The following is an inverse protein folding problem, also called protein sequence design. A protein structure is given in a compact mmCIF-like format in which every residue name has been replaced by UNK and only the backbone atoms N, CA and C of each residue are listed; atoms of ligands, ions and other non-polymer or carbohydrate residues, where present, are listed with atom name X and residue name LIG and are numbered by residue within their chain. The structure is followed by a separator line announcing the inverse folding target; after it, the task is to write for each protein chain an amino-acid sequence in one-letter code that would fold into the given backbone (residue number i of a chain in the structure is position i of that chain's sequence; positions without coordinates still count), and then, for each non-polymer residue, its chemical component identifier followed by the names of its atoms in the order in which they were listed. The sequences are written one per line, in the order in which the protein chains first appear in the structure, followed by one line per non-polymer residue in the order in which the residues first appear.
data_IF_170237885670
#
_entry.id   IF_170237885670
#
_cell.length_a   1.000
_cell.length_b   1.000
_cell.length_c   1.000
_cell.angle_alpha   90.00
_cell.angle_beta   90.00
_cell.angle_gamma   90.00
#
_symmetry.space_group_name_H-M   'P 1'
#
loop_
_entity.id
_entity.type
_entity.pdbx_description
1 polymer ?
#
# COMPACT_ATOMS: atom_id res chain seq x y z
N UNK A 1 -22.73 -32.73 6.08
CA UNK A 1 -22.37 -31.56 5.49
C UNK A 1 -22.69 -31.04 4.38
N UNK A 2 -23.11 -29.93 3.68
CA UNK A 2 -23.90 -29.58 2.43
C UNK A 2 -22.49 -29.20 1.78
N UNK A 3 -22.65 -29.22 0.70
CA UNK A 3 -21.70 -29.07 -0.56
C UNK A 3 -21.70 -27.41 -0.70
N UNK A 4 -22.48 -26.48 -0.10
CA UNK A 4 -22.32 -25.19 -0.39
C UNK A 4 -21.28 -24.99 0.79
N UNK A 5 -21.47 -25.25 1.96
CA UNK A 5 -20.45 -25.63 3.24
C UNK A 5 -18.96 -26.10 2.72
N UNK A 6 -18.83 -27.13 2.13
CA UNK A 6 -17.58 -27.81 1.95
C UNK A 6 -17.30 -26.64 1.14
N UNK A 7 -17.43 -26.10 0.08
CA UNK A 7 -17.48 -25.27 -0.95
C UNK A 7 -16.50 -23.80 -0.42
N UNK A 8 -17.24 -23.26 0.61
CA UNK A 8 -17.14 -21.86 1.32
C UNK A 8 -16.01 -21.96 2.46
N UNK A 9 -15.47 -23.75 2.88
CA UNK A 9 -14.52 -24.12 3.37
C UNK A 9 -13.39 -23.96 2.70
N UNK A 10 -13.56 -24.30 1.76
CA UNK A 10 -12.12 -24.04 0.29
C UNK A 10 -12.00 -22.95 0.11
N UNK A 11 -12.69 -22.30 -0.01
CA UNK A 11 -12.66 -20.90 -0.44
C UNK A 11 -11.83 -19.61 0.77
N UNK A 12 -12.51 -20.46 1.82
CA UNK A 12 -12.11 -19.78 3.33
C UNK A 12 -11.03 -19.96 3.37
N UNK A 13 -10.38 -21.12 3.27
CA UNK A 13 -8.83 -21.88 3.13
C UNK A 13 -8.26 -21.27 2.35
N UNK A 14 -8.36 -20.98 0.96
CA UNK A 14 -7.80 -20.62 0.06
C UNK A 14 -7.10 -19.10 0.20
N UNK A 15 -8.41 -18.21 0.75
CA UNK A 15 -7.98 -16.86 1.14
C UNK A 15 -7.13 -16.54 1.88
N UNK A 16 -7.31 -17.56 3.28
CA UNK A 16 -6.20 -17.14 4.60
C UNK A 16 -5.04 -17.49 4.40
N UNK A 17 -4.45 -18.82 3.20
CA UNK A 17 -3.62 -19.10 3.09
C UNK A 17 -2.95 -18.18 1.76
N UNK A 18 -3.31 -17.54 1.01
CA UNK A 18 -3.63 -16.41 -0.09
C UNK A 18 -2.71 -15.40 0.44
N UNK A 19 -3.37 -15.14 2.15
CA UNK A 19 -2.73 -13.94 3.12
C UNK A 19 -1.57 -14.12 3.86
N UNK A 20 -1.68 -14.82 3.18
CA UNK A 20 -0.36 -15.40 4.41
C UNK A 20 -0.51 -15.74 5.87
N UNK A 21 -1.72 -16.29 6.18
CA UNK A 21 -2.22 -16.70 7.60
C UNK A 21 -2.58 -15.18 8.27
N UNK A 22 -2.19 -14.08 7.58
CA UNK A 22 -2.96 -13.09 8.75
C UNK A 22 -4.37 -11.91 8.13
N UNK A 23 -5.01 -12.66 7.21
CA UNK A 23 -6.55 -12.06 7.33
C UNK A 23 -7.46 -12.57 8.41
N UNK A 24 -8.28 -11.59 8.86
CA UNK A 24 -9.40 -12.18 9.55
C UNK A 24 -10.29 -12.25 9.22
N UNK A 25 -11.66 -12.60 9.97
CA UNK A 25 -12.82 -12.70 9.03
C UNK A 25 -13.53 -12.11 8.48
N UNK A 26 -13.24 -10.92 8.53
CA UNK A 26 -13.63 -9.32 7.99
C UNK A 26 -12.96 -9.09 6.24
N UNK A 27 -12.02 -9.36 6.15
CA UNK A 27 -11.01 -9.52 5.00
C UNK A 27 -11.69 -11.05 4.44
N UNK A 28 -11.63 -11.86 4.87
CA UNK A 28 -12.06 -13.05 4.43
C UNK A 28 -13.36 -13.34 3.81
N UNK A 29 -14.36 -12.69 4.51
CA UNK A 29 -15.36 -12.47 4.03
C UNK A 29 -15.65 -11.51 2.34
N UNK A 30 -14.91 -10.32 2.84
CA UNK A 30 -14.62 -10.03 1.47
C UNK A 30 -14.08 -10.21 0.39
N UNK A 31 -13.32 -11.17 0.38
CA UNK A 31 -12.25 -11.65 -0.26
C UNK A 31 -13.31 -12.68 -1.00
N UNK A 32 -13.97 -13.47 -0.83
CA UNK A 32 -14.51 -14.99 -0.99
C UNK A 32 -16.23 -13.37 -1.55
N UNK A 33 -16.61 -12.36 -1.00
CA UNK A 33 -17.49 -12.09 -1.46
C UNK A 33 -17.12 -11.59 -2.96
N UNK A 34 -16.07 -10.75 -3.39
CA UNK A 34 -15.77 -10.65 -4.03
C UNK A 34 -15.14 -11.41 -5.44
N UNK A 35 -14.99 -12.76 -5.24
CA UNK A 35 -15.12 -13.98 -5.70
C UNK A 35 -16.44 -14.26 -6.16
N UNK A 36 -17.51 -13.78 -5.91
CA UNK A 36 -18.56 -13.71 -6.43
C UNK A 36 -19.66 -14.91 -5.65
N UNK A 37 -18.88 -15.07 -4.20
CA UNK A 37 -19.68 -15.96 -3.15
C UNK A 37 -20.03 -15.47 -1.81
N UNK A 38 -21.21 -14.71 -2.05
CA UNK A 38 -21.90 -14.21 -0.50
C UNK A 38 -21.40 -14.41 0.47
N UNK A 39 -20.43 -14.06 1.54
CA UNK A 39 -20.50 -14.44 3.01
C UNK A 39 -19.95 -13.36 3.75
N UNK A 40 -21.17 -13.56 4.93
CA UNK A 40 -21.32 -13.20 5.97
C UNK A 40 -20.14 -12.83 6.62
N UNK A 41 -19.42 -11.41 7.92
CA UNK A 41 -18.00 -11.74 8.60
C UNK A 41 -18.47 -12.62 9.71
N UNK A 42 -19.83 -13.17 10.14
CA UNK A 42 -20.66 -14.01 10.94
C UNK A 42 -20.13 -15.46 10.82
N UNK A 43 -20.61 -15.71 9.13
CA UNK A 43 -20.31 -17.10 8.48
C UNK A 43 -19.00 -17.51 8.36
N UNK A 44 -17.93 -16.15 8.05
CA UNK A 44 -16.62 -16.12 8.15
C UNK A 44 -15.92 -16.70 9.42
N UNK A 45 -16.61 -16.10 10.85
CA UNK A 45 -16.00 -16.07 11.76
C UNK A 45 -16.15 -18.07 12.41
N UNK A 46 -17.14 -18.10 11.86
CA UNK A 46 -17.91 -19.21 12.45
C UNK A 46 -16.79 -20.30 11.40
N UNK A 47 -16.85 -20.18 10.34
CA UNK A 47 -16.60 -21.33 9.51
C UNK A 47 -14.08 -21.26 10.09
N UNK A 48 -13.88 -19.95 10.34
CA UNK A 48 -12.32 -19.65 10.47
C UNK A 48 -12.30 -20.74 11.48
N UNK A 49 -13.22 -20.65 12.72
CA UNK A 49 -12.67 -21.32 13.95
C UNK A 49 -13.19 -22.74 13.92
N UNK A 50 -14.31 -23.86 13.05
CA UNK A 50 -14.06 -25.05 12.45
C UNK A 50 -13.04 -25.09 11.92
N UNK A 51 -12.25 -24.20 11.47
CA UNK A 51 -11.38 -24.59 10.07
C UNK A 51 -10.06 -24.49 11.40
N UNK A 52 -9.71 -24.24 12.66
CA UNK A 52 -8.39 -23.95 13.54
C UNK A 52 -7.45 -22.60 12.63
N UNK A 53 -8.27 -21.81 11.71
CA UNK A 53 -7.95 -20.30 11.25
C UNK A 53 -7.86 -19.17 11.84
N UNK A 54 -6.48 -18.76 12.21
CA UNK A 54 -6.21 -17.87 13.32
C UNK A 54 -5.81 -16.53 12.45
N UNK A 55 -5.94 -15.40 12.70
CA UNK A 55 -4.97 -14.37 12.07
C UNK A 55 -4.26 -13.67 13.23
N UNK A 56 -2.89 -13.49 12.14
CA UNK A 56 -1.53 -12.91 12.54
C UNK A 56 -1.93 -11.25 12.84
N UNK A 57 -1.81 -10.88 14.26
CA UNK A 57 -2.10 -9.54 14.68
C UNK A 57 -0.87 -9.00 15.67
N UNK A 58 0.10 -8.34 15.12
CA UNK A 58 1.38 -7.43 16.36
C UNK A 58 0.59 -6.84 16.84
N UNK A 59 1.34 -5.98 18.16
CA UNK A 59 1.06 -5.25 19.31
C UNK A 59 1.49 -4.09 18.55
N UNK A 60 1.43 -2.84 19.04
CA UNK A 60 1.57 -1.29 19.04
C UNK A 60 2.53 -1.03 18.83
N UNK A 61 3.64 -0.42 17.60
CA UNK A 61 4.50 0.23 18.32
C UNK A 61 4.79 1.92 18.33
N UNK A 62 5.90 2.08 19.28
CA UNK A 62 5.99 3.34 19.31
C UNK A 62 6.83 4.45 18.94
N UNK A 63 6.66 5.09 18.46
CA UNK A 63 7.57 6.52 17.31
C UNK A 63 8.85 7.21 18.13
N UNK A 64 9.67 6.88 17.39
CA UNK A 64 10.93 8.40 18.01
C UNK A 64 10.86 9.23 16.71
N UNK A 65 11.27 11.02 17.43
CA UNK A 65 11.02 11.87 16.42
C UNK A 65 12.57 11.97 15.92
N UNK A 66 12.65 12.18 15.01
CA UNK A 66 13.67 12.72 14.16
C UNK A 66 14.24 14.31 14.39
N UNK A 67 15.69 15.01 14.20
CA UNK A 67 15.81 16.06 14.04
C UNK A 67 16.38 16.42 12.40
N UNK A 68 16.06 17.69 11.63
CA UNK A 68 17.05 18.00 11.05
C UNK A 68 16.55 18.87 9.52
N UNK A 69 16.59 20.08 9.35
CA UNK A 69 16.80 21.18 8.28
C UNK A 69 15.56 21.30 7.34
N UNK A 70 15.37 22.60 7.47
CA UNK A 70 14.29 23.46 6.99
C UNK A 70 14.13 23.45 5.19
N UNK A 71 13.21 22.79 4.50
CA UNK A 71 13.15 23.38 3.21
C UNK A 71 11.46 23.95 3.46
N UNK A 72 11.29 25.20 2.83
CA UNK A 72 9.87 25.75 3.00
C UNK A 72 9.33 24.92 1.90
N UNK A 73 9.06 24.20 2.18
CA UNK A 73 7.41 23.39 0.97
C UNK A 73 6.74 23.35 1.93
N UNK A 74 5.58 24.27 1.44
CA UNK A 74 4.36 24.21 2.16
C UNK A 74 3.54 22.70 2.16
N UNK A 75 2.79 22.05 3.18
CA UNK A 75 1.78 21.19 3.21
C UNK A 75 0.33 21.64 2.48
N UNK A 76 0.55 21.32 1.26
CA UNK A 76 -0.41 21.65 -0.35
C UNK A 76 -1.65 20.36 0.38
N UNK A 77 -1.24 19.24 1.04
CA UNK A 77 -2.40 18.11 1.08
C UNK A 77 -3.29 18.53 2.18
N UNK A 78 -2.64 19.31 3.06
CA UNK A 78 -4.03 19.42 4.48
C UNK A 78 -4.64 18.30 4.53
N UNK A 79 -4.16 17.46 4.85
CA UNK A 79 -5.21 15.51 5.21
C UNK A 79 -6.07 15.67 4.23
N UNK A 80 -5.87 16.35 2.67
CA UNK A 80 -7.07 16.00 2.00
C UNK A 80 -7.05 14.61 1.22
N UNK A 81 -6.89 13.42 1.86
CA UNK A 81 -6.73 12.03 1.63
C UNK A 81 -8.05 11.85 0.46
N UNK A 82 -8.83 12.20 0.49
CA UNK A 82 -10.09 11.95 0.14
C UNK A 82 -10.18 12.48 -1.74
N UNK A 83 -9.15 11.72 -2.54
CA UNK A 83 -9.32 12.13 -4.12
C UNK A 83 -10.43 11.59 -4.80
N UNK A 84 -10.43 12.05 -6.10
CA UNK A 84 -12.05 12.38 -7.26
C UNK A 84 -11.21 11.17 -8.03
N UNK A 85 -10.01 11.58 -8.13
CA UNK A 85 -9.36 10.80 -9.58
C UNK A 85 -8.12 10.06 -9.67
N UNK A 86 -7.67 9.30 -9.93
CA UNK A 86 -6.41 8.59 -9.86
C UNK A 86 -5.45 9.51 -10.89
N UNK A 87 -3.99 9.35 -10.24
CA UNK A 87 -3.07 10.35 -10.53
C UNK A 87 -2.95 12.00 -10.37
N UNK A 88 -3.74 12.07 -9.43
CA UNK A 88 -4.28 13.73 -8.61
C UNK A 88 -3.01 13.68 -7.65
N UNK A 89 -3.25 12.48 -6.57
CA UNK A 89 -2.43 12.81 -5.07
C UNK A 89 -1.44 11.93 -5.47
N UNK A 90 -0.38 11.26 -4.90
CA UNK A 90 0.72 10.18 -5.03
C UNK A 90 1.12 10.40 -3.47
N UNK A 91 1.38 10.09 -2.45
CA UNK A 91 1.85 9.98 -1.40
C UNK A 91 3.19 8.77 -1.29
N UNK A 92 4.39 9.51 -0.91
CA UNK A 92 5.79 8.30 -0.91
C UNK A 92 6.08 8.48 0.37
N UNK A 93 6.73 7.05 0.91
CA UNK A 93 7.75 7.20 1.80
C UNK A 93 8.58 5.94 2.55
N UNK A 94 9.12 6.00 3.10
CA UNK A 94 10.57 4.91 2.97
C UNK A 94 10.47 4.29 4.35
N UNK A 95 10.44 3.01 4.43
CA UNK A 95 10.65 1.81 5.43
C UNK A 95 11.68 1.09 5.69
N UNK A 96 12.07 0.69 6.68
CA UNK A 96 12.99 -0.29 6.80
C UNK A 96 12.87 -2.09 7.48
N UNK A 97 13.26 -2.81 6.66
CA UNK A 97 13.18 -4.55 7.10
C UNK A 97 14.23 -4.73 7.53
N UNK A 98 14.32 -5.70 8.05
CA UNK A 98 15.45 -6.83 8.83
C UNK A 98 15.94 -8.32 7.66
N UNK A 99 17.02 -8.14 6.96
CA UNK A 99 17.15 -9.13 6.08
C UNK A 99 18.24 -10.31 6.54
N UNK A 100 18.59 -10.80 8.13
CA UNK A 100 19.04 -11.47 8.61
C UNK A 100 20.41 -10.80 8.97
N UNK A 101 20.89 -10.33 8.71
CA UNK A 101 22.25 -9.75 8.61
C UNK A 101 22.52 -8.24 8.86
N UNK A 102 21.65 -7.31 7.80
CA UNK A 102 21.41 -5.91 7.85
C UNK A 102 20.22 -5.35 7.56
N UNK A 103 19.50 -4.20 7.73
CA UNK A 103 18.52 -3.79 7.59
C UNK A 103 18.50 -3.12 5.90
N UNK A 104 17.18 -3.87 4.91
CA UNK A 104 17.23 -3.21 3.75
C UNK A 104 16.27 -1.84 3.78
N UNK A 105 15.77 -0.68 2.54
CA UNK A 105 15.09 -0.09 2.87
C UNK A 105 14.18 -0.16 1.61
N UNK A 106 13.17 0.26 1.91
CA UNK A 106 11.67 0.17 0.85
C UNK A 106 11.39 1.64 0.43
N UNK A 107 11.33 1.92 -0.49
CA UNK A 107 10.80 2.99 -0.89
C UNK A 107 9.85 2.91 -1.44
N UNK A 108 8.11 3.43 -1.50
CA UNK A 108 7.16 3.14 -2.09
C UNK A 108 5.87 4.32 -2.22
N UNK A 109 5.62 4.03 -3.29
CA UNK A 109 4.58 5.63 -3.90
C UNK A 109 2.97 4.69 -3.89
N UNK A 110 2.27 5.22 -3.30
CA UNK A 110 0.85 5.23 -3.54
C UNK A 110 -0.05 5.94 -3.90
N UNK A 111 -0.82 5.90 -4.86
CA UNK A 111 -1.68 6.84 -5.28
C UNK A 111 -3.02 6.54 -4.09
N UNK A 112 -3.25 7.64 -3.80
CA UNK A 112 -4.60 8.11 -3.18
C UNK A 112 -5.79 7.70 -3.18
N UNK A 113 -6.19 7.70 -4.50
CA UNK A 113 -7.49 6.94 -5.00
C UNK A 113 -8.05 6.26 -4.80
N UNK A 114 -7.56 5.03 -5.37
CA UNK A 114 -7.09 4.01 -4.44
C UNK A 114 -6.52 3.13 -3.59
N UNK A 115 -5.41 3.68 -3.06
CA UNK A 115 -4.44 3.49 -2.31
C UNK A 115 -3.72 2.28 -3.05
N UNK A 116 -3.55 2.40 -4.41
CA UNK A 116 -2.84 1.82 -4.62
C UNK A 116 -1.13 1.55 -4.82
N UNK A 117 -0.47 0.84 -4.56
CA UNK A 117 1.21 1.13 -4.72
C UNK A 117 0.92 0.99 -6.10
N UNK A 118 1.89 2.11 -6.87
CA UNK A 118 2.35 2.50 -8.34
C UNK A 118 3.75 2.08 -8.50
N UNK A 119 4.66 2.61 -7.71
CA UNK A 119 6.13 2.67 -7.59
C UNK A 119 6.55 1.77 -6.31
N UNK A 120 7.98 1.06 -6.53
CA UNK A 120 8.66 0.97 -5.37
C UNK A 120 10.12 0.91 -6.28
N UNK A 121 10.80 0.44 -4.72
CA UNK A 121 12.14 0.14 -4.78
C UNK A 121 12.89 -0.04 -3.64
N UNK A 122 14.15 -1.29 -3.44
CA UNK A 122 14.40 -1.80 -2.44
C UNK A 122 15.75 -1.32 -2.32
N UNK A 123 16.48 -0.84 -1.62
CA UNK A 123 18.32 -0.72 -1.26
C UNK A 123 18.78 -1.02 -0.01
N UNK A 124 19.94 -1.23 0.17
CA UNK A 124 20.91 -1.36 1.33
C UNK A 124 21.33 0.01 1.82
N UNK A 125 20.61 1.41 1.02
CA UNK A 125 20.72 2.23 1.52
C UNK A 125 19.64 3.34 1.65
N UNK A 126 19.09 3.95 2.42
CA UNK A 126 18.14 5.11 2.87
C UNK A 126 18.47 6.51 1.88
N UNK A 127 18.98 6.52 0.09
CA UNK A 127 19.35 7.77 -0.24
C UNK A 127 17.85 8.21 -1.02
N UNK A 128 18.28 9.38 -1.54
CA UNK A 128 18.05 9.68 -2.96
C UNK A 128 17.59 9.00 -4.26
N UNK A 129 18.25 8.11 -4.07
CA UNK A 129 18.48 7.45 -5.82
C UNK A 129 17.48 6.13 -5.20
N UNK A 130 17.33 5.46 -3.73
CA UNK A 130 16.11 4.51 -3.84
C UNK A 130 14.77 5.09 -4.14
N UNK A 131 14.36 6.46 -3.51
CA UNK A 131 12.99 6.94 -3.73
C UNK A 131 12.79 7.88 -4.88
N UNK A 132 13.98 8.24 -5.56
CA UNK A 132 13.73 8.80 -7.12
C UNK A 132 13.87 6.98 -8.26
N UNK A 133 14.13 5.87 -7.43
CA UNK A 133 13.79 5.09 -8.61
C UNK A 133 11.79 4.76 -8.30
N UNK A 134 11.51 4.37 -6.92
CA UNK A 134 10.22 4.39 -6.71
C UNK A 134 9.50 5.12 -7.68
N UNK A 135 9.88 6.56 -7.46
CA UNK A 135 9.28 7.90 -8.23
C UNK A 135 9.05 7.54 -9.66
N UNK A 136 9.96 7.38 -10.25
CA UNK A 136 10.03 6.97 -11.67
C UNK A 136 9.42 5.73 -11.96
N UNK A 137 9.79 4.24 -11.31
CA UNK A 137 8.73 3.40 -11.67
C UNK A 137 7.16 4.11 -11.49
N UNK A 138 6.96 4.13 -10.45
CA UNK A 138 5.50 4.96 -10.36
C UNK A 138 5.20 6.32 -12.06
N UNK A 139 6.32 7.08 -12.13
CA UNK A 139 5.64 8.24 -13.44
C UNK A 139 5.69 7.05 -14.97
N UNK A 140 6.34 6.22 -15.04
CA UNK A 140 6.39 5.18 -16.11
C UNK A 140 5.47 4.64 -15.83
N UNK A 141 4.79 3.79 -14.81
CA UNK A 141 3.68 2.73 -14.78
C UNK A 141 2.81 3.41 -15.17
N UNK A 142 1.88 4.77 -15.01
CA UNK A 142 0.98 5.56 -14.73
C UNK A 142 0.92 6.10 -16.15
N UNK A 143 1.64 6.28 -17.44
CA UNK A 143 2.12 6.71 -18.59
C UNK A 143 2.68 8.33 -18.76
N UNK A 144 3.02 8.51 -17.56
CA UNK A 144 3.59 9.94 -17.39
C UNK A 144 2.74 11.11 -17.14
N UNK A 145 1.98 10.76 -15.89
CA UNK A 145 1.12 11.97 -16.13
C UNK A 145 1.46 13.32 -15.52
N UNK A 146 0.96 14.66 -16.33
CA UNK A 146 1.24 15.99 -15.48
C UNK A 146 0.68 16.49 -14.47
N UNK A 147 0.84 17.27 -13.58
CA UNK A 147 0.01 17.71 -12.65
C UNK A 147 -0.28 17.37 -11.33
N UNK A 148 0.62 16.10 -11.19
CA UNK A 148 0.36 15.41 -9.79
C UNK A 148 1.33 15.86 -8.82
N UNK A 149 0.19 16.12 -7.79
CA UNK A 149 1.10 16.37 -6.45
C UNK A 149 1.39 14.92 -5.68
N UNK A 150 2.86 15.10 -5.12
CA UNK A 150 3.48 14.16 -4.80
C UNK A 150 3.87 14.71 -3.04
N UNK A 151 3.05 13.84 -2.34
CA UNK A 151 3.22 14.28 -0.60
C UNK A 151 4.05 13.48 -0.27
N UNK A 152 4.92 13.75 0.85
CA UNK A 152 5.69 12.79 1.26
C UNK A 152 5.82 13.61 3.10
N UNK A 153 7.00 13.02 3.70
CA UNK A 153 7.76 13.31 5.00
C UNK A 153 8.34 14.25 4.62
N UNK A 154 9.24 14.62 5.40
CA UNK A 154 10.36 16.15 5.24
C UNK A 154 11.91 15.05 5.31
N UNK A 155 11.95 13.95 5.25
CA UNK A 155 12.90 12.99 5.07
C UNK A 155 14.04 13.88 4.02
N UNK A 156 15.39 13.66 4.61
CA UNK A 156 16.54 14.09 3.43
C UNK A 156 16.49 13.51 2.39
N UNK A 157 16.05 12.29 1.91
CA UNK A 157 15.72 11.83 0.25
C UNK A 157 14.71 12.31 -0.28
N UNK A 158 13.84 13.33 0.23
CA UNK A 158 12.57 13.62 -0.21
C UNK A 158 12.75 15.38 -0.26
N UNK A 159 13.56 15.86 0.23
CA UNK A 159 14.38 17.31 0.40
C UNK A 159 15.26 17.29 -0.48
N UNK A 160 16.24 16.46 -0.92
CA UNK A 160 17.36 16.36 -1.46
C UNK A 160 17.01 17.32 -2.72
N UNK A 161 17.70 17.88 -3.21
CA UNK A 161 18.40 18.52 -4.60
C UNK A 161 17.90 17.72 -5.54
N UNK A 162 18.56 16.51 -5.64
CA UNK A 162 18.29 15.12 -6.76
C UNK A 162 16.76 14.93 -6.93
N UNK A 163 16.30 14.37 -5.77
CA UNK A 163 14.88 13.98 -5.76
C UNK A 163 13.96 15.94 -6.31
N UNK A 164 14.25 16.74 -6.34
CA UNK A 164 13.49 18.02 -6.13
C UNK A 164 13.60 18.29 -7.79
N UNK A 165 14.87 17.79 -8.23
CA UNK A 165 15.21 17.87 -9.77
C UNK A 165 14.15 17.05 -10.52
N UNK A 166 14.16 15.91 -9.87
CA UNK A 166 13.23 14.91 -10.50
C UNK A 166 11.92 15.05 -10.66
N UNK A 167 11.66 15.64 -9.57
CA UNK A 167 9.68 16.04 -9.41
C UNK A 167 9.64 17.13 -10.73
N UNK A 168 10.46 17.60 -10.49
CA UNK A 168 10.48 18.93 -11.47
C UNK A 168 10.62 19.03 -12.79
N UNK A 169 11.52 17.51 -13.23
CA UNK A 169 11.72 16.84 -14.62
C UNK A 169 10.13 16.35 -15.37
N UNK A 170 9.50 15.57 -14.15
CA UNK A 170 8.30 15.26 -14.11
C UNK A 170 7.06 15.69 -14.24
N UNK A 171 7.07 17.28 -13.89
CA UNK A 171 6.61 18.22 -13.52
C UNK A 171 5.21 17.83 -12.02
N UNK A 172 6.09 16.87 -11.66
CA UNK A 172 4.87 17.00 -10.09
C UNK A 172 5.32 17.64 -9.26
N UNK A 173 4.03 18.59 -8.46
CA UNK A 173 4.22 18.87 -7.47
C UNK A 173 4.30 18.68 -6.34
N UNK A 174 5.15 19.11 -5.46
CA UNK A 174 6.09 18.66 -4.00
C UNK A 174 5.11 19.46 -2.86
N UNK A 175 4.63 18.25 -1.46
CA UNK A 175 3.97 18.65 -0.45
C UNK A 175 4.76 18.15 0.25
N UNK A 176 5.13 18.95 1.13
CA UNK A 176 5.56 17.93 2.60
C UNK A 176 4.65 17.93 3.59
N UNK A 177 4.58 16.91 4.53
CA UNK A 177 4.36 16.56 5.85
C UNK A 177 4.91 18.55 6.83
N UNK A 178 3.98 18.29 7.85
CA UNK A 178 4.40 19.29 8.93
C UNK A 178 5.67 18.38 9.73
N UNK A 179 6.03 19.47 10.13
CA UNK A 179 7.38 18.69 10.92
C UNK A 179 7.03 17.62 12.11
N UNK A 180 7.24 16.56 12.86
CA UNK A 180 6.67 15.98 13.89
C UNK A 180 5.46 15.95 14.00
N UNK A 181 4.64 16.21 12.82
CA UNK A 181 3.01 15.30 12.31
C UNK A 181 2.86 14.09 11.41
N UNK A 182 2.77 13.29 12.02
CA UNK A 182 2.71 11.67 11.57
C UNK A 182 1.34 11.62 11.27
N UNK A 183 0.28 12.39 10.99
CA UNK A 183 -1.13 12.37 10.66
C UNK A 183 -1.37 12.61 9.58
N UNK A 184 -0.10 13.86 8.88
CA UNK A 184 0.01 13.96 7.04
C UNK A 184 0.43 13.40 6.76
N UNK A 185 1.04 12.12 6.87
CA UNK A 185 1.31 10.52 5.98
C UNK A 185 0.62 9.47 6.29
N UNK A 186 -0.41 10.05 6.79
CA UNK A 186 -1.08 8.35 7.44
C UNK A 186 -1.60 7.50 6.35
N UNK A 187 -2.12 7.55 5.03
CA UNK A 187 -2.26 6.94 4.09
C UNK A 187 -0.95 6.02 3.96
N UNK A 188 -0.15 6.09 3.54
CA UNK A 188 1.33 5.27 3.44
C UNK A 188 1.92 4.76 4.75
N UNK A 189 1.61 5.63 5.72
CA UNK A 189 2.19 4.53 7.22
C UNK A 189 1.02 3.55 7.42
N UNK A 190 -0.19 3.73 7.39
CA UNK A 190 -1.25 2.46 7.18
C UNK A 190 -0.46 1.62 6.14
N UNK A 191 -0.04 1.56 5.03
CA UNK A 191 0.27 0.98 3.62
C UNK A 191 1.68 -0.20 4.63
N UNK A 192 2.75 0.80 4.89
CA UNK A 192 3.33 -0.08 5.58
C UNK A 192 3.40 -0.76 6.90
N UNK A 193 2.46 -0.60 7.53
CA UNK A 193 1.74 -1.31 8.83
C UNK A 193 0.88 -2.90 8.54
N UNK A 194 0.37 -2.31 7.28
CA UNK A 194 -0.38 -3.44 6.87
C UNK A 194 0.83 -4.50 6.37
N UNK A 195 1.72 -4.23 5.86
CA UNK A 195 2.93 -4.95 4.68
C UNK A 195 3.74 -5.77 5.86
N UNK A 196 4.10 -4.61 7.34
CA UNK A 196 4.58 -5.40 8.44
C UNK A 196 4.15 -6.27 9.20
N UNK A 197 2.75 -6.46 9.43
CA UNK A 197 1.64 -7.09 10.24
C UNK A 197 1.38 -8.36 9.90
N UNK A 198 1.14 -8.34 8.04
CA UNK A 198 0.30 -8.86 7.32
C UNK A 198 1.91 -10.10 6.39
N UNK A 199 3.05 -9.91 6.48
CA UNK A 199 3.81 -10.53 5.62
C UNK A 199 5.23 -10.18 6.08
N UNK A 200 5.58 -9.43 6.27
CA UNK A 200 7.02 -9.32 7.17
C UNK A 200 7.28 -10.33 8.19
N UNK A 201 7.86 -11.53 8.30
CA UNK A 201 8.08 -12.33 9.45
C UNK A 201 8.59 -11.41 10.56
N UNK A 202 8.42 -11.89 11.65
CA UNK A 202 8.95 -11.51 13.22
C UNK A 202 10.44 -10.93 13.06
N UNK A 203 10.65 -12.48 12.60
CA UNK A 203 12.37 -12.04 12.71
C UNK A 203 13.19 -11.22 11.34
N UNK A 204 12.14 -10.96 10.27
CA UNK A 204 13.06 -10.68 9.37
C UNK A 204 12.90 -11.71 7.86
N UNK A 205 13.86 -10.94 6.99
CA UNK A 205 13.59 -12.08 5.95
C UNK A 205 15.18 -12.50 5.96
N UNK A 206 15.23 -14.02 5.76
CA UNK A 206 17.06 -14.60 5.49
C UNK A 206 17.98 -13.81 4.85
N UNK A 207 17.31 -13.24 3.52
CA UNK A 207 18.28 -12.42 3.03
C UNK A 207 17.60 -11.16 2.02
N UNK A 208 18.53 -10.36 1.94
CA UNK A 208 17.90 -9.35 0.60
C UNK A 208 17.30 -9.73 -0.60
N UNK A 209 17.42 -10.71 -1.21
CA UNK A 209 16.93 -11.59 -2.29
C UNK A 209 15.31 -11.71 -2.15
N UNK A 210 15.55 -12.32 -0.94
CA UNK A 210 14.27 -13.40 -0.50
C UNK A 210 13.31 -12.09 0.16
N UNK A 211 13.65 -10.66 0.70
CA UNK A 211 12.68 -9.95 1.34
C UNK A 211 12.42 -9.24 -0.36
N UNK A 212 13.23 -9.00 -1.28
CA UNK A 212 12.62 -8.83 -2.56
C UNK A 212 11.74 -9.16 -2.99
N UNK A 213 11.59 -10.61 -3.11
CA UNK A 213 10.70 -11.53 -3.96
C UNK A 213 9.37 -10.95 -2.85
N UNK A 214 9.36 -11.40 -1.92
CA UNK A 214 8.49 -11.58 -1.09
C UNK A 214 7.61 -10.16 -0.61
N UNK A 215 7.85 -9.20 -0.71
CA UNK A 215 7.57 -7.53 -0.44
C UNK A 215 6.86 -7.39 -1.80
N UNK A 216 7.47 -8.29 -3.35
CA UNK A 216 6.91 -7.69 -4.48
C UNK A 216 5.28 -8.66 -4.85
N UNK A 217 5.89 -10.01 -4.15
CA UNK A 217 4.72 -10.82 -4.59
C UNK A 217 3.83 -10.03 -3.48
N UNK A 218 3.91 -9.36 -2.79
CA UNK A 218 3.13 -8.79 -1.38
C UNK A 218 2.43 -8.02 -2.00
N UNK A 219 3.16 -6.97 -2.72
CA UNK A 219 2.34 -5.38 -3.07
C UNK A 219 1.85 -5.79 -4.60
N UNK A 220 2.34 -6.82 -5.32
CA UNK A 220 1.80 -7.02 -6.53
C UNK A 220 0.44 -7.99 -6.40
N UNK A 221 0.42 -9.70 -6.37
CA UNK A 221 -0.60 -10.49 -5.73
C UNK A 221 -1.46 -10.57 -4.54
N UNK A 222 -0.78 -10.14 -3.39
CA UNK A 222 -1.96 -9.64 -2.35
C UNK A 222 -2.11 -8.44 -2.15
N UNK A 223 -1.62 -7.21 -1.97
CA UNK A 223 -2.23 -5.87 -1.61
C UNK A 223 -2.97 -5.46 -2.88
N UNK A 224 -2.41 -5.40 -3.93
CA UNK A 224 -3.24 -4.39 -5.11
C UNK A 224 -4.05 -5.47 -5.85
N UNK A 225 -4.14 -6.92 -5.63
CA UNK A 225 -4.95 -7.52 -6.19
C UNK A 225 -5.94 -8.26 -5.33
N UNK A 226 -5.87 -8.89 -4.17
CA UNK A 226 -7.06 -9.81 -3.39
C UNK A 226 -7.15 -9.00 -2.30
N UNK A 227 -6.07 -8.33 -1.16
CA UNK A 227 -6.37 -7.71 -0.51
C UNK A 227 -7.88 -7.10 -0.07
N UNK A 228 -9.20 -6.71 0.40
CA UNK A 228 -10.00 -5.79 0.28
C UNK A 228 -9.52 -4.27 1.11
N UNK A 229 -10.30 -3.17 0.80
CA UNK A 229 -9.63 -1.73 1.35
C UNK A 229 -10.89 -1.05 1.77
N UNK A 230 -10.93 -1.26 3.04
CA UNK A 230 -11.50 -0.33 3.66
C UNK A 230 -12.57 1.00 3.42
N UNK A 231 -11.25 1.85 2.31
CA UNK A 231 -11.44 2.82 2.13
C UNK A 231 -12.49 2.58 0.55
N UNK A 232 -11.81 1.87 -0.23
CA UNK A 232 -12.79 1.73 -1.27
C UNK A 232 -13.85 0.88 -1.22
N UNK A 233 -14.54 0.83 -0.34
CA UNK A 233 -16.07 0.44 0.30
C UNK A 233 -15.66 -1.65 0.32
N UNK A 234 -14.50 -1.69 0.22
CA UNK A 234 -13.93 -3.54 0.20
C UNK A 234 -13.49 -3.88 -1.13
N UNK A 235 -13.31 -3.26 -1.95
CA UNK A 235 -13.29 -3.51 -3.18
C UNK A 235 -11.39 -3.34 -3.46
N UNK A 236 -10.88 -4.36 -3.94
CA UNK A 236 -8.81 -4.21 -4.21
C UNK A 236 -8.87 -3.01 -4.60
N UNK A 237 -7.62 -2.39 -4.72
CA UNK A 237 -7.10 -1.23 -5.40
C UNK A 237 -6.89 -1.20 -6.76
N UNK A 238 -6.14 -2.26 -6.75
CA UNK A 238 -7.25 -2.49 -8.79
C UNK A 238 -8.57 -3.01 -9.19
N UNK A 239 -9.26 -3.37 -8.11
CA UNK A 239 -11.02 -3.57 -8.95
C UNK A 239 -11.51 -1.75 -9.09
N UNK A 240 -10.92 -0.64 -7.32
CA UNK A 240 -11.65 0.40 -7.31
C UNK A 240 -10.91 1.51 -8.81
N UNK A 241 -9.78 0.53 -9.07
CA UNK A 241 -9.37 2.06 -10.24
C UNK A 241 -9.43 1.40 -11.37
N UNK A 242 -10.05 0.02 -11.54
CA UNK A 242 -10.42 -0.95 -12.92
C UNK A 242 -11.76 0.42 -13.09
N UNK A 243 -12.60 -0.12 -12.24
CA UNK A 243 -14.33 0.32 -12.14
C UNK A 243 -14.54 2.24 -12.14
N UNK A 244 -13.23 2.60 -11.72
CA UNK A 244 -13.03 4.44 -11.90
C UNK A 244 -13.01 4.62 -13.75
N UNK A 245 -12.47 3.83 -14.21
CA UNK A 245 -11.67 3.90 -15.96
C UNK A 245 -13.02 3.19 -17.04
N UNK A 246 -13.39 2.15 -16.11
CA UNK A 246 -14.93 1.87 -16.97
C UNK A 246 -15.86 2.76 -16.77
N UNK A 247 -16.37 3.20 -15.73
CA UNK A 247 -17.11 4.83 -15.51
C UNK A 247 -16.98 5.76 -16.47
N UNK A 248 -15.02 5.85 -16.54
CA UNK A 248 -14.99 7.52 -17.29
C UNK A 248 -15.28 7.55 -18.60
N UNK A 249 -15.10 5.38 -19.07
CA UNK A 249 -15.20 5.51 -20.62
C UNK A 249 -16.70 6.26 -21.24
N UNK A 250 -17.44 5.38 -20.17
CA UNK A 250 -18.71 5.40 -20.69
C UNK A 250 -19.39 6.36 -20.50
N UNK A 251 -19.28 7.73 -19.88
CA UNK A 251 -19.50 9.07 -19.90
C UNK A 251 -19.35 9.91 -20.96
N UNK A 252 -17.54 9.99 -21.19
CA UNK A 252 -17.01 10.19 -22.70
C UNK A 252 -17.81 9.74 -23.66
N UNK A 253 -18.51 8.43 -23.96
CA UNK A 253 -19.36 8.15 -25.05
C UNK A 253 -20.73 8.59 -24.88
N UNK A 254 -21.10 9.16 -24.20
CA UNK A 254 -22.11 9.80 -24.45
C UNK A 254 -22.59 11.63 -24.37
N UNK A 255 -21.09 12.12 -24.50
CA UNK A 255 -21.04 13.64 -24.51
C UNK A 255 -20.40 13.50 -26.05
#
# INVERSE_FOLDING_TARGET
INAETIKLRSLISEAHAASNGSAGARTIADIVTNQGVKLSRYRATKLMRTLGLVSCQEPKHRYRKASQEHIDVPNHLSRQFAVTAPNEVWAGDVTYIWTGNRWMYLAVVIDLFARKVIGWSMSLSPDSRLTGKALSMAYESRGKPKGVMFHSDQGSHYTSRKYRQLLWRFQIKQSLSRRGNCWDNAPIERFFRSLKTEWVPTVGYRSFAEAQQEITRYIIGYYCQLRPHQYNGGLTPNESERLYWENSKTVANFS
#
